data_IF_938078495353
#
_entry.id   IF_938078495353
#
_cell.length_a   1.000
_cell.length_b   1.000
_cell.length_c   1.000
_cell.angle_alpha   90.00
_cell.angle_beta   90.00
_cell.angle_gamma   90.00
#
_symmetry.space_group_name_H-M   'P 1'
#
loop_
_entity.id
_entity.type
_entity.pdbx_description
1 polymer ?
#
# COMPACT_ATOMS: atom_id res chain seq x y z
N UNK A 1 9.62 -16.05 8.74
CA UNK A 1 8.92 -14.59 7.83
C UNK A 1 8.30 -14.60 7.56
N UNK A 2 6.84 -13.31 7.64
CA UNK A 2 6.04 -12.82 6.70
C UNK A 2 6.90 -12.37 5.20
N UNK A 3 6.82 -12.84 4.15
CA UNK A 3 7.67 -12.09 3.21
C UNK A 3 7.27 -10.66 2.86
N UNK A 4 8.45 -9.87 2.16
CA UNK A 4 8.36 -8.49 1.84
C UNK A 4 7.38 -8.43 0.90
N UNK A 5 6.15 -7.37 1.25
CA UNK A 5 5.00 -6.81 -0.12
C UNK A 5 5.74 -5.37 -0.65
N UNK A 6 5.91 -5.29 -1.87
CA UNK A 6 6.83 -4.42 -2.80
C UNK A 6 5.50 -4.02 -3.81
N UNK A 7 5.24 -2.70 -4.08
CA UNK A 7 4.38 -2.00 -5.13
C UNK A 7 5.00 -2.31 -6.23
N UNK A 8 3.68 -3.11 -6.95
CA UNK A 8 3.51 -3.19 -8.15
C UNK A 8 2.77 -2.09 -9.19
N UNK A 9 2.08 -1.50 -8.67
CA UNK A 9 1.29 -0.40 -9.47
C UNK A 9 0.64 0.86 -8.59
N UNK A 10 0.44 1.31 -8.86
CA UNK A 10 -0.39 2.73 -8.07
C UNK A 10 -1.09 3.70 -9.43
N UNK A 11 -2.33 4.02 -8.78
CA UNK A 11 -3.06 5.32 -8.87
C UNK A 11 -3.22 6.72 -8.41
N UNK A 12 -1.89 7.01 -7.95
CA UNK A 12 -1.65 8.13 -7.17
C UNK A 12 -1.22 8.97 -7.94
N UNK A 13 -1.63 10.56 -8.11
CA UNK A 13 -1.06 11.34 -8.51
C UNK A 13 -0.13 11.64 -8.12
N UNK A 14 1.47 11.62 -9.19
CA UNK A 14 2.68 12.15 -8.31
C UNK A 14 3.64 10.66 -8.11
N UNK A 15 2.92 9.46 -8.52
CA UNK A 15 3.29 8.29 -7.76
C UNK A 15 4.73 8.13 -8.01
N UNK A 16 5.54 8.39 -9.14
CA UNK A 16 7.13 8.63 -9.70
C UNK A 16 8.11 8.97 -8.29
N UNK A 17 7.53 10.17 -7.76
CA UNK A 17 8.13 11.03 -6.26
C UNK A 17 7.54 10.17 -4.87
N UNK A 18 6.53 10.41 -4.96
CA UNK A 18 5.82 10.28 -3.69
C UNK A 18 4.48 8.60 -3.86
N UNK A 19 5.59 7.83 -3.22
CA UNK A 19 5.01 6.57 -3.61
C UNK A 19 5.18 5.82 -1.80
N UNK A 20 4.59 4.63 -1.65
CA UNK A 20 5.43 3.91 -1.02
C UNK A 20 6.15 2.40 -1.32
N UNK A 21 6.56 2.00 -1.05
CA UNK A 21 7.56 1.23 -2.02
C UNK A 21 7.27 -0.54 -1.60
N UNK A 22 7.93 -0.77 -0.41
CA UNK A 22 7.66 -1.81 0.32
C UNK A 22 6.66 -1.54 1.86
N UNK A 23 6.51 -3.02 2.08
CA UNK A 23 6.28 -3.13 3.50
C UNK A 23 6.25 -4.32 4.30
N UNK A 24 7.16 -4.77 5.47
CA UNK A 24 7.66 -5.57 5.68
C UNK A 24 6.95 -5.52 6.83
N UNK A 25 5.91 -7.05 7.04
CA UNK A 25 5.08 -6.94 8.42
C UNK A 25 6.16 -8.15 9.10
N UNK A 26 5.85 -7.45 10.61
CA UNK A 26 7.28 -8.10 11.39
C UNK A 26 6.33 -9.35 12.38
N UNK A 27 5.01 -8.45 13.01
CA UNK A 27 4.68 -9.09 13.88
C UNK A 27 2.57 -8.62 13.41
N UNK A 28 1.99 -9.47 13.56
CA UNK A 28 0.31 -9.78 13.52
C UNK A 28 -0.11 -9.50 14.66
N UNK A 29 -0.75 -8.58 15.32
CA UNK A 29 -1.83 -8.70 16.38
C UNK A 29 -3.12 -8.70 16.14
N UNK A 30 -3.82 -9.00 17.03
CA UNK A 30 -5.64 -9.14 16.86
C UNK A 30 -6.21 -7.25 16.65
N UNK A 31 -5.46 -6.63 16.87
CA UNK A 31 -5.58 -4.83 16.83
C UNK A 31 -4.75 -4.26 15.79
N UNK A 32 -3.43 -4.95 15.81
CA UNK A 32 -2.35 -3.93 14.74
C UNK A 32 -1.80 -4.80 13.77
N UNK A 33 -0.63 -4.77 13.39
CA UNK A 33 0.31 -4.90 12.75
C UNK A 33 1.55 -4.20 13.06
N UNK A 34 2.71 -4.63 13.48
CA UNK A 34 4.22 -3.92 13.48
C UNK A 34 5.23 -4.41 12.31
N UNK A 35 5.23 -3.25 11.58
CA UNK A 35 5.74 -3.03 10.48
C UNK A 35 6.67 -2.18 10.09
N UNK A 36 7.55 -2.61 8.95
CA UNK A 36 8.59 -1.30 8.30
C UNK A 36 7.79 -0.87 6.89
N UNK A 37 7.75 0.40 6.61
CA UNK A 37 7.31 1.16 5.64
C UNK A 37 8.41 1.52 4.52
N UNK A 38 8.36 1.10 3.83
CA UNK A 38 9.73 2.24 2.46
C UNK A 38 8.48 2.78 1.83
N UNK A 39 9.21 4.59 2.12
CA UNK A 39 8.99 5.07 1.11
C UNK A 39 9.67 6.29 -0.13
N UNK A 40 9.29 6.63 -0.79
CA UNK A 40 9.98 7.21 -1.65
C UNK A 40 9.12 8.67 -1.44
N UNK A 41 9.63 9.71 -0.81
CA UNK A 41 8.72 11.82 -0.68
C UNK A 41 9.60 12.26 -1.42
N UNK A 42 9.07 12.67 -2.43
CA UNK A 42 9.76 13.92 -3.04
C UNK A 42 10.97 13.34 -3.42
N UNK A 43 11.26 12.17 -4.22
CA UNK A 43 12.17 11.62 -4.60
C UNK A 43 13.62 10.92 -3.76
N UNK A 44 13.14 11.46 -2.35
CA UNK A 44 14.04 10.89 -1.04
C UNK A 44 13.49 10.04 -0.50
N UNK A 45 14.30 8.86 -0.36
CA UNK A 45 13.86 7.46 0.43
C UNK A 45 14.00 7.46 1.75
N UNK A 46 13.29 6.73 2.23
CA UNK A 46 12.70 6.81 3.65
C UNK A 46 12.19 5.04 4.32
N UNK A 47 12.80 4.98 5.42
CA UNK A 47 12.36 4.15 5.82
C UNK A 47 11.52 4.26 7.18
N UNK A 48 10.64 3.83 7.83
CA UNK A 48 9.50 3.99 8.53
C UNK A 48 9.08 2.61 9.34
N UNK A 49 9.64 2.48 11.01
CA UNK A 49 8.79 0.87 11.76
C UNK A 49 7.55 2.11 12.44
N UNK A 50 6.66 1.22 12.08
CA UNK A 50 5.13 1.51 12.39
C UNK A 50 4.13 0.81 12.84
N UNK A 51 3.44 1.03 13.94
CA UNK A 51 1.83 0.10 14.03
C UNK A 51 0.66 0.56 12.99
N UNK A 52 0.53 -0.40 12.58
CA UNK A 52 -0.68 -0.57 11.77
C UNK A 52 -1.74 -1.25 12.12
N UNK A 53 -2.61 0.32 12.72
CA UNK A 53 -3.69 -0.18 13.44
C UNK A 53 -4.95 -0.74 12.77
N UNK A 54 -6.35 -1.57 12.85
CA UNK A 54 -7.04 -2.54 12.30
C UNK A 54 -8.45 -1.76 12.61
N UNK A 55 -9.05 -1.36 11.93
CA UNK A 55 -10.65 -0.81 11.92
C UNK A 55 -11.08 -1.48 10.59
N UNK A 56 -12.89 -1.32 11.17
CA UNK A 56 -13.61 -2.07 10.32
C UNK A 56 -14.77 -1.09 10.14
N UNK A 57 -15.10 -1.37 8.44
CA UNK A 57 -16.24 -0.55 8.15
C UNK A 57 -17.48 -1.51 7.59
N UNK A 58 -18.13 -2.00 8.60
CA UNK A 58 -19.26 -2.98 8.13
C UNK A 58 -20.05 -2.95 6.90
N UNK A 59 -20.19 -1.35 6.14
CA UNK A 59 -21.58 -1.16 5.60
C UNK A 59 -20.56 -1.16 4.44
N UNK A 60 -19.10 -1.25 4.31
CA UNK A 60 -18.33 -1.27 2.43
C UNK A 60 -18.40 -2.26 2.62
N UNK A 61 -18.23 -2.58 0.75
CA UNK A 61 -17.55 -3.56 0.06
C UNK A 61 -16.91 -4.68 0.44
N UNK A 62 -15.23 -3.74 1.05
CA UNK A 62 -14.40 -4.88 2.09
C UNK A 62 -14.91 -3.87 3.33
N UNK A 63 -14.83 -4.07 4.49
CA UNK A 63 -14.60 -3.94 5.82
C UNK A 63 -13.64 -3.28 6.22
N UNK A 64 -12.53 -4.48 6.00
CA UNK A 64 -11.05 -3.95 6.28
C UNK A 64 -10.29 -2.61 6.48
N UNK A 65 -10.02 -2.41 7.19
CA UNK A 65 -9.34 -1.08 7.11
C UNK A 65 -8.09 -0.91 7.66
N UNK A 66 -6.53 -0.42 7.42
CA UNK A 66 -5.73 -0.34 8.41
C UNK A 66 -4.95 0.93 7.65
N UNK A 67 -3.95 1.83 8.72
CA UNK A 67 -3.85 2.99 9.07
C UNK A 67 -2.31 2.86 8.58
N UNK A 68 -2.21 3.12 7.74
CA UNK A 68 -0.39 3.41 6.95
C UNK A 68 0.39 5.00 6.52
N UNK A 69 1.62 4.92 6.33
CA UNK A 69 1.79 5.99 6.13
C UNK A 69 1.53 6.91 5.16
N UNK A 70 1.13 8.23 4.91
CA UNK A 70 0.89 9.11 4.02
C UNK A 70 1.97 9.95 3.45
N UNK A 71 2.55 9.04 2.29
CA UNK A 71 3.77 9.36 1.63
C UNK A 71 3.46 10.57 0.91
N UNK A 72 2.21 11.04 0.70
CA UNK A 72 1.77 12.86 0.48
C UNK A 72 1.90 13.79 0.98
N UNK A 73 1.71 13.58 2.46
CA UNK A 73 1.80 14.47 3.32
C UNK A 73 3.30 14.69 4.38
N UNK A 74 4.14 14.01 3.41
CA UNK A 74 5.37 14.04 3.70
C UNK A 74 6.15 12.69 4.77
N UNK A 75 7.54 13.38 5.04
CA UNK A 75 8.30 12.27 5.81
C UNK A 75 8.20 12.35 7.31
N UNK A 76 7.02 12.68 8.00
CA UNK A 76 6.71 12.89 9.40
C UNK A 76 5.99 11.21 9.40
N UNK A 77 6.57 10.51 10.30
CA UNK A 77 5.77 9.05 10.19
C UNK A 77 4.15 8.97 11.52
N UNK A 78 3.88 10.48 11.79
CA UNK A 78 2.50 10.82 12.25
C UNK A 78 1.78 10.84 10.96
N UNK A 79 2.23 10.96 10.09
CA UNK A 79 1.41 11.28 8.97
C UNK A 79 1.07 9.73 8.67
N UNK A 80 -0.26 9.65 8.81
CA UNK A 80 -1.14 8.54 8.21
C UNK A 80 -2.24 8.75 7.63
N UNK A 81 -2.38 7.54 6.80
CA UNK A 81 -3.50 7.57 5.93
C UNK A 81 -4.74 6.19 5.95
N UNK A 82 -5.77 6.17 6.35
CA UNK A 82 -6.77 5.05 6.32
C UNK A 82 -7.02 4.51 4.94
N UNK A 83 -6.22 3.05 4.94
CA UNK A 83 -6.68 2.28 3.45
C UNK A 83 -7.45 1.36 3.35
N UNK A 84 -8.00 1.24 2.72
CA UNK A 84 -8.98 -0.43 2.39
C UNK A 84 -8.58 -1.04 2.12
N UNK A 85 -8.31 -2.25 2.34
CA UNK A 85 -7.86 -3.08 1.86
C UNK A 85 -9.25 -4.22 0.97
N UNK A 86 -9.00 -4.14 -0.32
CA UNK A 86 -9.93 -4.45 -1.24
C UNK A 86 -9.93 -5.80 -1.40
N UNK A 87 -8.56 -6.40 -1.63
CA UNK A 87 -8.54 -8.05 -2.05
C UNK A 87 -6.89 -8.28 -0.92
N UNK A 88 -6.92 -9.43 -0.37
CA UNK A 88 -5.53 -9.85 0.00
C UNK A 88 -5.71 -11.57 -0.19
N UNK A 89 -4.71 -11.91 -0.95
CA UNK A 89 -4.54 -13.70 -1.09
C UNK A 89 -3.81 -14.27 0.04
N UNK A 90 -3.45 -13.47 0.91
CA UNK A 90 -2.69 -13.41 2.18
C UNK A 90 -1.26 -14.14 1.49
N UNK A 91 -1.17 -14.70 0.21
CA UNK A 91 -0.12 -15.18 -0.42
C UNK A 91 0.82 -14.43 -1.18
N UNK A 92 0.59 -13.79 -2.58
CA UNK A 92 1.00 -13.32 -3.16
C UNK A 92 0.87 -11.84 -3.46
N UNK A 93 -0.21 -10.99 -2.57
CA UNK A 93 -0.72 -9.70 -3.17
C UNK A 93 -1.61 -9.30 -2.51
N UNK A 94 -1.84 -7.96 -2.06
CA UNK A 94 -3.44 -7.26 -1.47
C UNK A 94 -2.94 -5.88 -2.58
N UNK A 95 -4.43 -5.35 -2.56
CA UNK A 95 -4.70 -4.33 -2.97
C UNK A 95 -5.23 -3.48 -1.99
N UNK A 96 -4.68 -1.87 -2.02
CA UNK A 96 -5.31 -0.82 -0.76
C UNK A 96 -5.56 0.37 -1.86
N UNK A 97 -6.56 0.33 -1.00
CA UNK A 97 -7.66 1.76 -1.33
C UNK A 97 -7.14 3.19 -0.21
N UNK A 98 -7.57 4.25 -0.44
CA UNK A 98 -7.15 5.23 0.35
C UNK A 98 -8.85 5.34 0.51
N UNK A 99 -9.34 5.62 2.19
CA UNK A 99 -10.57 5.77 2.21
C UNK A 99 -11.04 7.07 2.36
N UNK A 100 -10.16 7.79 2.44
CA UNK A 100 -10.16 9.65 2.80
C UNK A 100 -8.83 10.31 2.37
N UNK A 101 -9.76 11.71 1.75
CA UNK A 101 -8.63 12.33 1.44
C UNK A 101 -7.66 12.75 3.13
N UNK A 102 -8.06 12.90 3.89
CA UNK A 102 -7.56 13.00 4.92
C UNK A 102 -7.20 14.79 5.23
N UNK A 103 -5.94 15.56 5.70
CA UNK A 103 -6.51 16.95 5.56
C UNK A 103 -5.57 17.48 4.29
N UNK A 104 -5.62 16.59 3.37
CA UNK A 104 -5.64 17.43 1.70
C UNK A 104 -6.65 16.77 1.23
N UNK A 105 -7.35 17.75 1.31
CA UNK A 105 -8.90 17.63 1.34
C UNK A 105 -8.77 17.60 -0.95
N UNK A 106 -7.65 18.60 -1.19
CA UNK A 106 -7.51 18.51 -3.09
C UNK A 106 -7.09 17.29 -2.98
N UNK A 107 -6.69 16.10 -2.57
CA UNK A 107 -6.08 14.84 -3.05
C UNK A 107 -7.03 13.91 -3.10
N UNK A 108 -6.67 13.33 -4.86
CA UNK A 108 -8.30 12.51 -4.82
C UNK A 108 -7.34 10.85 -4.07
N UNK A 109 -8.39 10.05 -4.07
CA UNK A 109 -8.06 8.86 -3.44
C UNK A 109 -7.58 7.85 -4.57
N UNK A 110 -6.89 7.43 -3.99
CA UNK A 110 -5.96 5.99 -5.13
C UNK A 110 -5.45 4.71 -4.09
N UNK A 111 -5.31 3.77 -5.48
CA UNK A 111 -4.99 2.87 -5.54
C UNK A 111 -3.68 2.27 -5.16
N UNK A 112 -2.88 1.04 -4.31
CA UNK A 112 -1.99 0.57 -4.49
C UNK A 112 -1.97 -0.96 -4.29
N UNK A 113 -1.29 -1.36 -5.40
CA UNK A 113 -1.31 -3.04 -5.53
C UNK A 113 0.34 -3.45 -5.25
N UNK A 114 0.21 -4.10 -3.86
CA UNK A 114 1.47 -5.07 -3.72
C UNK A 114 1.29 -6.13 -3.53
N UNK A 115 2.37 -6.54 -4.07
CA UNK A 115 3.21 -8.20 -4.59
C UNK A 115 4.23 -8.19 -3.98
N UNK A 116 3.98 -9.46 -3.09
CA UNK A 116 5.17 -10.32 -2.11
C UNK A 116 6.11 -10.71 -2.81
N UNK A 117 7.57 -10.92 -2.93
CA UNK A 117 8.80 -10.35 -2.99
C UNK A 117 9.17 -11.93 -4.16
N UNK A 118 8.18 -13.01 -3.50
CA UNK A 118 8.53 -14.04 -3.88
C UNK A 118 7.65 -14.81 -5.14
N UNK A 119 6.93 -13.74 -5.44
CA UNK A 119 5.72 -14.04 -6.29
C UNK A 119 6.34 -13.88 -7.66
N UNK A 120 5.50 -14.58 -8.79
CA UNK A 120 5.75 -14.80 -10.15
C UNK A 120 4.79 -14.30 -10.32
N UNK A 121 5.03 -12.71 -10.99
CA UNK A 121 3.94 -11.85 -11.96
C UNK A 121 3.28 -12.22 -12.41
N UNK A 122 3.67 -13.25 -13.20
CA UNK A 122 3.54 -13.84 -15.03
C UNK A 122 2.11 -15.01 -14.23
N UNK A 123 2.09 -15.15 -13.02
CA UNK A 123 1.36 -16.50 -12.42
C UNK A 123 1.21 -16.17 -11.13
N UNK A 124 -0.62 -16.22 -10.83
CA UNK A 124 -1.07 -15.72 -9.33
C UNK A 124 -1.56 -14.50 -9.01
N UNK A 125 -1.59 -13.20 -9.68
CA UNK A 125 -1.44 -11.73 -9.56
C UNK A 125 -2.97 -11.86 -10.19
N UNK A 126 -3.84 -12.88 -10.61
CA UNK A 126 -5.26 -12.70 -11.48
C UNK A 126 -6.34 -11.87 -10.49
N UNK A 127 -6.03 -12.60 -9.70
CA UNK A 127 -7.75 -11.67 -8.40
C UNK A 127 -7.15 -10.59 -8.12
N UNK A 128 -5.65 -10.11 -7.95
CA UNK A 128 -5.71 -8.64 -7.50
C UNK A 128 -5.47 -8.04 -8.37
N UNK A 129 -5.16 -8.27 -9.42
CA UNK A 129 -5.24 -7.10 -10.88
C UNK A 129 -6.37 -6.96 -11.17
N UNK A 130 -7.16 -7.99 -11.60
CA UNK A 130 -9.08 -7.67 -11.56
C UNK A 130 -9.28 -7.07 -10.44
N UNK A 131 -9.29 -7.24 -9.09
CA UNK A 131 -9.80 -6.08 -7.72
C UNK A 131 -9.26 -4.76 -8.89
N UNK A 132 -7.95 -5.06 -8.82
CA UNK A 132 -7.26 -3.26 -9.02
C UNK A 132 -7.99 -2.67 -9.90
N UNK A 133 -7.99 -3.08 -11.05
CA UNK A 133 -8.63 -2.65 -12.19
C UNK A 133 -10.23 -2.67 -12.06
N UNK A 134 -10.99 -3.06 -11.74
CA UNK A 134 -12.26 -3.41 -11.49
C UNK A 134 -12.88 -2.20 -10.56
N UNK A 135 -11.84 -1.87 -9.50
CA UNK A 135 -12.24 -1.16 -8.23
C UNK A 135 -11.66 0.35 -8.63
N UNK A 136 -10.43 0.41 -8.78
CA UNK A 136 -9.00 1.80 -9.15
C UNK A 136 -8.70 1.95 -10.54
N UNK A 137 -9.48 1.20 -11.75
CA UNK A 137 -9.24 1.68 -12.73
C UNK A 137 -7.67 1.46 -13.29
N UNK A 138 -7.31 1.99 -14.48
CA UNK A 138 -5.74 1.98 -14.90
C UNK A 138 -4.87 2.36 -13.84
N UNK A 139 -3.51 1.68 -13.82
CA UNK A 139 -2.46 2.48 -13.01
C UNK A 139 -2.15 3.81 -13.85
N UNK A 140 -1.85 4.61 -13.25
CA UNK A 140 -1.17 5.56 -13.19
C UNK A 140 0.79 5.81 -13.67
N UNK A 141 1.05 4.13 -12.89
CA UNK A 141 2.51 3.76 -12.49
C UNK A 141 2.43 2.56 -12.18
N UNK A 142 3.40 2.11 -13.41
CA UNK A 142 3.89 0.11 -12.75
C UNK A 142 5.24 -0.05 -12.53
N UNK A 143 5.49 -0.46 -11.20
CA UNK A 143 6.90 -0.66 -11.17
C UNK A 143 7.35 -1.92 -11.42
N UNK A 144 8.41 -2.26 -12.80
CA UNK A 144 9.50 -3.44 -13.15
C UNK A 144 10.34 -3.71 -11.59
N UNK A 145 10.95 -2.68 -11.16
CA UNK A 145 11.82 -3.02 -9.63
C UNK A 145 11.00 -2.79 -8.45
N UNK A 146 10.53 -3.74 -7.83
CA UNK A 146 9.80 -3.28 -6.86
C UNK A 146 10.77 -2.64 -5.59
N UNK A 147 11.55 -2.34 -5.97
CA UNK A 147 12.93 -2.27 -4.63
C UNK A 147 12.82 -0.63 -4.16
N UNK A 148 12.98 -0.24 -3.05
CA UNK A 148 13.78 0.96 -2.93
C UNK A 148 14.85 0.72 -2.29
N UNK A 149 15.25 -0.28 -2.16
CA UNK A 149 16.12 -0.76 -1.98
C UNK A 149 17.85 0.24 -2.45
N UNK A 150 18.53 0.40 -2.18
CA UNK A 150 19.95 1.00 -3.04
C UNK A 150 20.12 -0.42 -2.97
N UNK A 151 21.35 -0.53 -4.32
CA UNK A 151 22.15 -1.41 -4.61
C UNK A 151 23.40 -1.53 -3.13
#
# INVERSE_FOLDING_TARGET
NIPEANLLASTSEGAKSKRLCAIQIYKIMPDFASLEVRAMISGAKYIFYLYSYYSTDPNAISPTQISLLDQHAGANPSNRRVRRVLVSDFKNCFVLKTTNNGNNGNQASFCELFVKNNTDISTGLEECTFVFLAYCGYPKAVYNESSCYTP
#
